data_IF_411384436264
#
_entry.id   IF_411384436264
#
_cell.length_a   1.000
_cell.length_b   1.000
_cell.length_c   1.000
_cell.angle_alpha   90.00
_cell.angle_beta   90.00
_cell.angle_gamma   90.00
#
_symmetry.space_group_name_H-M   'P 1'
#
loop_
_entity.id
_entity.type
_entity.pdbx_description
1 polymer ?
#
# COMPACT_ATOMS: atom_id res chain seq x y z
N UNK A 1 10.68 20.42 -16.38
CA UNK A 1 10.27 19.61 -15.14
C UNK A 1 8.82 18.90 -15.43
N UNK A 2 8.50 17.71 -15.10
CA UNK A 2 7.70 17.11 -14.98
C UNK A 2 7.09 16.83 -13.57
N UNK A 3 5.51 16.90 -13.36
CA UNK A 3 5.52 17.03 -11.75
C UNK A 3 4.70 15.89 -11.53
N UNK A 4 4.69 14.89 -11.08
CA UNK A 4 3.82 13.46 -10.88
C UNK A 4 3.11 13.60 -9.71
N UNK A 5 1.35 14.16 -9.97
CA UNK A 5 0.38 14.26 -8.87
C UNK A 5 0.45 13.17 -7.73
N UNK A 6 0.38 13.57 -7.00
CA UNK A 6 -0.53 12.41 -5.79
C UNK A 6 -0.89 11.56 -6.08
N UNK A 7 -1.14 10.32 -5.88
CA UNK A 7 -1.85 8.69 -6.23
C UNK A 7 -2.25 8.87 -7.10
N UNK A 8 -1.49 9.22 -8.59
CA UNK A 8 -0.94 8.45 -9.82
C UNK A 8 -0.63 7.29 -9.75
N UNK A 9 -1.54 6.39 -11.11
CA UNK A 9 -1.18 5.31 -11.04
C UNK A 9 0.02 4.83 -11.81
N UNK A 10 0.10 3.59 -11.89
CA UNK A 10 1.67 2.96 -12.20
C UNK A 10 0.58 2.93 -14.03
N UNK A 11 1.98 3.60 -14.83
CA UNK A 11 1.08 3.72 -16.21
C UNK A 11 0.43 4.75 -17.03
N UNK A 12 0.35 6.06 -15.84
CA UNK A 12 -0.67 7.51 -16.10
C UNK A 12 1.02 7.85 -17.19
N UNK A 13 -0.35 8.32 -18.23
CA UNK A 13 0.37 8.91 -19.02
C UNK A 13 0.26 10.35 -19.20
N UNK A 14 1.78 11.26 -18.74
CA UNK A 14 1.63 12.60 -18.82
C UNK A 14 2.05 13.37 -20.17
N UNK A 15 1.31 13.96 -20.92
CA UNK A 15 1.36 14.40 -22.14
C UNK A 15 1.93 15.94 -21.97
N UNK A 16 3.19 16.57 -22.53
CA UNK A 16 3.71 17.54 -22.97
C UNK A 16 3.76 18.24 -24.32
N UNK A 17 2.30 18.37 -25.17
CA UNK A 17 2.18 18.81 -26.13
C UNK A 17 2.81 20.03 -26.84
N UNK A 18 3.45 19.67 -28.22
CA UNK A 18 4.66 20.05 -29.35
C UNK A 18 6.16 20.52 -28.03
N UNK A 19 6.66 19.70 -27.71
CA UNK A 19 7.90 19.23 -27.00
C UNK A 19 8.52 18.14 -27.35
N UNK A 20 8.05 17.68 -28.38
CA UNK A 20 9.24 16.75 -29.20
C UNK A 20 9.71 17.49 -30.39
N UNK A 21 10.63 16.79 -31.07
CA UNK A 21 11.53 17.36 -32.09
C UNK A 21 11.18 18.49 -32.78
N UNK A 22 11.18 19.34 -33.25
CA UNK A 22 11.06 20.43 -34.00
C UNK A 22 12.14 20.79 -35.51
N UNK A 23 11.23 20.80 -36.67
CA UNK A 23 11.85 20.74 -37.89
C UNK A 23 11.09 21.75 -38.78
N UNK A 24 11.60 22.56 -39.67
CA UNK A 24 11.55 24.02 -40.27
C UNK A 24 10.16 23.25 -41.13
N UNK A 25 9.28 24.02 -40.88
CA UNK A 25 7.70 23.80 -41.62
C UNK A 25 7.06 22.82 -40.92
N UNK A 26 7.48 22.01 -40.21
CA UNK A 26 6.32 20.95 -39.39
C UNK A 26 5.91 21.60 -37.72
N UNK A 27 4.86 21.11 -37.46
CA UNK A 27 4.45 21.07 -36.47
C UNK A 27 5.02 19.83 -35.18
N UNK A 28 6.07 20.61 -33.98
CA UNK A 28 6.76 19.63 -33.13
C UNK A 28 5.46 18.28 -32.53
N UNK A 29 5.94 17.41 -32.67
CA UNK A 29 5.51 15.92 -31.68
C UNK A 29 4.88 16.64 -30.60
N UNK A 30 4.48 15.83 -29.61
CA UNK A 30 4.01 15.65 -28.20
C UNK A 30 5.21 14.85 -27.61
N UNK A 31 5.59 14.97 -26.46
CA UNK A 31 6.48 14.45 -25.52
C UNK A 31 5.38 13.50 -24.89
N UNK A 32 5.80 12.75 -24.64
CA UNK A 32 4.41 11.29 -23.44
C UNK A 32 5.79 10.90 -22.40
N UNK A 33 5.20 10.92 -21.15
CA UNK A 33 6.19 10.40 -19.90
C UNK A 33 5.17 9.50 -19.53
N UNK A 34 5.75 8.23 -19.48
CA UNK A 34 4.99 7.03 -18.66
C UNK A 34 5.22 6.96 -17.37
N UNK A 35 4.27 6.56 -16.06
CA UNK A 35 4.67 6.58 -14.85
C UNK A 35 5.34 5.33 -14.64
N UNK A 36 6.52 5.00 -14.16
CA UNK A 36 6.86 3.28 -13.67
C UNK A 36 7.21 3.42 -12.28
N UNK A 37 6.06 2.68 -11.61
CA UNK A 37 6.04 2.15 -9.91
C UNK A 37 6.99 1.35 -9.73
N UNK A 38 7.99 1.91 -9.05
CA UNK A 38 9.15 1.21 -8.43
C UNK A 38 8.55 -0.30 -7.44
N UNK A 39 8.72 -0.97 -7.18
CA UNK A 39 8.76 -2.22 -6.47
C UNK A 39 9.73 -1.38 -5.00
N UNK A 40 8.39 -1.35 -3.97
CA UNK A 40 8.91 -1.28 -2.54
C UNK A 40 9.06 -2.31 -1.52
N UNK A 41 10.26 -2.17 -1.26
CA UNK A 41 10.65 -3.93 -0.26
C UNK A 41 9.83 -4.39 0.53
N UNK A 42 8.77 -3.54 1.10
CA UNK A 42 7.66 -3.80 2.78
C UNK A 42 5.93 -3.53 1.67
N UNK A 43 5.72 -2.81 0.81
CA UNK A 43 4.40 -2.07 0.23
C UNK A 43 3.86 -2.60 -0.80
N UNK A 44 3.14 -3.42 -0.94
CA UNK A 44 2.57 -3.45 -2.29
C UNK A 44 1.49 -2.59 -2.38
N UNK A 45 1.19 -2.25 -3.32
CA UNK A 45 0.27 -0.72 -4.01
C UNK A 45 -0.24 -1.69 -4.85
N UNK A 46 -1.80 -1.40 -4.62
CA UNK A 46 -3.01 -2.00 -5.81
C UNK A 46 -3.83 -0.69 -5.60
N UNK A 47 -3.45 -0.03 -6.80
CA UNK A 47 -4.96 0.75 -6.72
C UNK A 47 -4.76 2.25 -5.80
N UNK A 48 -5.77 2.45 -4.88
CA UNK A 48 -5.35 3.29 -4.10
C UNK A 48 -4.68 2.86 -2.45
N UNK A 49 -4.59 1.25 -2.58
CA UNK A 49 -4.67 0.28 -1.43
C UNK A 49 -2.90 -0.11 -1.00
N UNK A 50 -3.08 -0.11 0.07
CA UNK A 50 -1.47 -0.80 0.40
C UNK A 50 -1.82 -1.74 0.87
N UNK A 51 -0.90 -2.81 0.72
CA UNK A 51 -0.52 -4.09 1.39
C UNK A 51 0.64 -4.05 1.97
N UNK A 52 0.74 -4.69 3.28
CA UNK A 52 2.12 -4.95 3.99
C UNK A 52 1.99 -5.70 4.64
N UNK A 53 2.74 -7.12 4.35
CA UNK A 53 3.10 -7.93 5.29
C UNK A 53 3.51 -8.12 6.41
N UNK A 54 2.81 -8.70 7.88
CA UNK A 54 3.37 -8.86 8.64
C UNK A 54 3.28 -10.09 9.12
N UNK A 55 3.83 -10.93 10.43
CA UNK A 55 3.55 -11.91 11.22
C UNK A 55 3.30 -11.32 12.80
N UNK A 56 2.15 -12.61 13.17
CA UNK A 56 1.93 -12.15 14.32
C UNK A 56 1.61 -13.48 15.25
N UNK A 57 1.95 -13.98 16.73
CA UNK A 57 1.74 -15.26 17.24
C UNK A 57 0.45 -15.72 17.06
N UNK A 58 0.05 -17.18 17.56
CA UNK A 58 -1.15 -17.22 17.47
C UNK A 58 -1.75 -16.87 18.89
N UNK A 59 -1.06 -16.47 19.82
CA UNK A 59 -1.67 -15.93 20.98
C UNK A 59 -2.20 -13.94 20.76
N UNK A 60 -1.89 -13.55 19.84
CA UNK A 60 -1.64 -12.27 19.25
C UNK A 60 -2.82 -12.23 18.56
N UNK A 61 -3.33 -13.20 17.65
CA UNK A 61 -4.12 -13.62 16.89
C UNK A 61 -5.20 -13.64 17.09
N UNK A 62 -5.42 -14.65 18.54
CA UNK A 62 -6.46 -14.46 19.18
C UNK A 62 -7.18 -13.58 20.66
N UNK A 63 -6.00 -12.89 20.66
CA UNK A 63 -6.20 -12.24 22.44
C UNK A 63 -6.23 -10.48 21.69
N UNK A 64 -5.83 -10.13 20.73
CA UNK A 64 -5.57 -8.60 20.03
C UNK A 64 -3.88 -8.72 20.00
N UNK A 65 -3.47 -7.56 19.07
CA UNK A 65 -2.11 -7.11 19.36
C UNK A 65 -2.44 -5.78 19.06
N UNK A 66 -0.98 -5.49 19.33
CA UNK A 66 -0.43 -3.66 18.97
C UNK A 66 0.78 -3.49 18.68
N UNK A 67 1.19 -3.36 17.60
CA UNK A 67 1.91 -2.97 16.11
C UNK A 67 2.41 -1.58 16.11
N UNK A 68 3.52 -1.10 16.17
CA UNK A 68 3.72 0.13 15.52
C UNK A 68 4.66 0.04 14.06
N UNK A 69 4.43 0.71 13.24
CA UNK A 69 4.71 0.82 11.52
C UNK A 69 5.06 2.26 11.02
N UNK A 70 6.00 1.71 10.67
CA UNK A 70 6.20 3.38 9.70
C UNK A 70 5.92 2.99 8.02
N UNK A 71 5.11 3.95 8.07
CA UNK A 71 4.12 4.61 6.90
C UNK A 71 4.88 5.03 5.72
N UNK A 72 4.85 5.02 4.31
CA UNK A 72 5.39 5.97 3.03
C UNK A 72 5.62 7.03 3.65
N UNK A 73 4.70 7.94 4.51
CA UNK A 73 5.29 8.93 4.60
C UNK A 73 5.89 9.70 5.78
N UNK A 74 5.93 8.77 6.30
CA UNK A 74 7.67 8.62 7.57
C UNK A 74 6.92 8.60 9.04
N UNK A 75 5.59 8.80 9.06
CA UNK A 75 4.91 8.47 10.03
C UNK A 75 5.03 7.14 11.01
N UNK A 76 5.08 7.58 12.57
CA UNK A 76 4.48 5.90 12.89
C UNK A 76 3.10 5.58 13.27
N UNK A 77 2.55 4.96 12.70
CA UNK A 77 1.27 4.32 12.67
C UNK A 77 1.06 2.65 13.87
N UNK A 78 0.34 3.19 14.60
CA UNK A 78 -0.20 2.27 15.51
C UNK A 78 -1.07 1.65 15.16
N UNK A 79 -1.27 0.00 15.19
CA UNK A 79 -2.42 -0.73 14.50
C UNK A 79 -2.62 -1.86 15.38
N UNK A 80 -4.01 -1.35 16.00
CA UNK A 80 -4.76 -2.56 16.89
C UNK A 80 -5.67 -3.57 16.50
N UNK A 81 -5.43 -4.62 17.17
CA UNK A 81 -6.56 -5.56 17.10
C UNK A 81 -6.92 -5.57 18.44
N UNK A 82 -8.34 -5.74 19.10
CA UNK A 82 -9.35 -5.20 20.01
C UNK A 82 -9.18 -6.98 21.08
N UNK A 83 -8.75 -6.64 22.28
CA UNK A 83 -9.07 -7.83 22.69
C UNK A 83 -11.06 -8.61 22.88
N UNK A 84 -10.80 -9.58 21.78
CA UNK A 84 -11.76 -10.25 20.85
C UNK A 84 -12.35 -10.39 20.03
N UNK A 85 -11.31 -9.11 19.00
CA UNK A 85 -11.24 -9.05 17.77
C UNK A 85 -9.91 -10.24 17.12
N UNK A 86 -10.61 -11.73 17.06
CA UNK A 86 -9.64 -12.57 16.81
C UNK A 86 -9.68 -12.35 15.23
N UNK A 87 -8.04 -12.20 15.02
CA UNK A 87 -7.76 -11.86 13.50
C UNK A 87 -8.22 -13.56 12.53
N UNK A 88 -9.29 -13.62 11.77
CA UNK A 88 -10.20 -14.29 10.83
C UNK A 88 -8.84 -15.12 9.91
N UNK A 89 -8.39 -16.32 10.23
CA UNK A 89 -7.38 -16.86 9.17
C UNK A 89 -8.16 -17.20 7.84
N UNK A 90 -7.81 -17.05 6.62
CA UNK A 90 -7.90 -17.49 5.70
C UNK A 90 -7.26 -18.28 4.77
N UNK A 91 -7.99 -19.07 3.51
CA UNK A 91 -7.00 -19.80 3.18
C UNK A 91 -5.52 -20.00 3.31
N UNK A 92 -4.93 -20.83 3.57
CA UNK A 92 -3.19 -21.12 4.07
C UNK A 92 -3.03 -20.23 5.32
N UNK A 93 -3.81 -20.14 6.30
CA UNK A 93 -2.96 -19.45 7.78
C UNK A 93 -2.67 -17.77 7.70
N UNK A 94 -3.20 -16.86 6.80
CA UNK A 94 -3.03 -16.15 6.89
C UNK A 94 -4.15 -14.66 6.92
N UNK A 95 -4.01 -13.95 8.11
CA UNK A 95 -5.40 -12.97 8.57
C UNK A 95 -5.35 -11.40 7.60
N UNK A 96 -6.49 -11.14 7.25
CA UNK A 96 -6.42 -9.44 6.85
C UNK A 96 -6.78 -8.96 8.54
N UNK A 97 -6.25 -7.66 8.35
CA UNK A 97 -6.40 -6.76 8.89
C UNK A 97 -6.70 -5.05 8.40
N UNK A 98 -7.69 -4.79 8.38
CA UNK A 98 -7.77 -3.37 7.47
C UNK A 98 -7.63 -2.19 8.50
N UNK A 99 -6.72 -1.18 8.17
CA UNK A 99 -6.53 -0.11 8.68
C UNK A 99 -7.23 0.89 7.63
N UNK A 100 -8.28 1.97 7.50
CA UNK A 100 -9.00 2.87 6.23
C UNK A 100 -8.21 4.18 6.25
N UNK A 101 -8.12 4.34 5.28
CA UNK A 101 -8.11 5.85 5.09
C UNK A 101 -6.05 6.00 5.22
N UNK A 102 -5.53 4.66 5.51
CA UNK A 102 -3.72 5.10 5.28
C UNK A 102 -3.28 4.06 4.47
N UNK A 103 -4.41 3.87 2.75
CA UNK A 103 -3.58 3.55 1.92
C UNK A 103 -2.98 4.59 0.94
N UNK A 104 -3.17 5.01 0.04
CA UNK A 104 -2.38 5.67 -1.29
C UNK A 104 -3.71 6.64 -1.33
N UNK A 105 -3.02 8.25 -1.76
CA UNK A 105 -4.28 9.16 -1.97
C UNK A 105 -4.54 8.90 -3.51
N UNK A 106 -5.83 9.03 -3.86
CA UNK A 106 -6.48 8.84 -5.12
C UNK A 106 -6.26 10.36 -6.05
N UNK A 107 -5.69 9.70 -7.10
CA UNK A 107 -5.38 10.32 -8.43
C UNK A 107 -6.58 11.60 -8.42
N UNK A 108 -6.32 12.90 -8.62
CA UNK A 108 -7.22 14.30 -8.62
C UNK A 108 -8.63 14.34 -7.11
N UNK A 109 -7.84 13.99 -6.06
CA UNK A 109 -9.09 13.94 -4.99
C UNK A 109 -7.72 13.26 -4.10
N UNK A 110 -6.27 14.08 -3.27
CA UNK A 110 -5.23 14.14 -2.72
C UNK A 110 -5.88 13.83 -1.29
N UNK A 111 -7.30 14.27 -0.87
CA UNK A 111 -7.25 13.56 0.69
C UNK A 111 -8.20 12.48 0.97
N UNK A 112 -8.62 12.22 -0.30
CA UNK A 112 -9.37 10.54 -0.24
C UNK A 112 -8.13 9.30 -0.33
N UNK A 113 -7.89 8.68 0.85
CA UNK A 113 -6.71 8.06 0.98
C UNK A 113 -7.71 6.60 0.64
N UNK A 114 -7.28 5.16 0.04
CA UNK A 114 -7.23 4.16 0.04
C UNK A 114 -7.37 3.93 1.49
N UNK A 115 -7.01 2.00 1.20
CA UNK A 115 -6.76 1.39 3.16
C UNK A 115 -5.75 0.73 2.63
N UNK A 116 -5.14 0.42 4.04
CA UNK A 116 -3.57 -0.34 4.31
C UNK A 116 -4.68 -1.72 4.84
N UNK A 117 -3.62 -3.19 3.87
CA UNK A 117 -4.05 -4.13 4.64
C UNK A 117 -3.00 -4.87 5.06
N UNK A 118 -2.79 -4.81 6.09
CA UNK A 118 -2.30 -5.59 7.09
C UNK A 118 -2.43 -7.56 6.43
N UNK A 119 -1.55 -7.70 5.86
CA UNK A 119 -1.64 -9.83 5.69
C UNK A 119 -0.87 -10.04 6.83
N UNK A 120 -1.34 -10.81 7.53
CA UNK A 120 -1.05 -10.82 8.91
C UNK A 120 -0.94 -12.73 8.43
N UNK A 121 0.65 -13.21 8.69
CA UNK A 121 0.85 -14.67 8.88
C UNK A 121 0.67 -14.61 10.24
N UNK A 122 0.03 -16.29 10.44
CA UNK A 122 -0.28 -16.52 12.04
C UNK A 122 1.11 -17.37 11.91
N UNK A 123 2.03 -17.12 13.23
CA UNK A 123 2.58 -18.06 13.68
C UNK A 123 2.23 -19.03 14.97
N UNK A 124 2.16 -20.64 14.57
CA UNK A 124 1.62 -21.28 15.73
C UNK A 124 2.74 -21.52 16.60
N UNK A 125 3.00 -22.10 17.78
CA UNK A 125 3.68 -22.71 18.10
C UNK A 125 4.19 -24.45 17.85
N UNK A 126 4.91 -24.38 17.81
CA UNK A 126 5.46 -26.17 17.45
C UNK A 126 4.85 -26.94 18.64
N UNK A 127 4.75 -26.86 20.08
CA UNK A 127 3.64 -27.59 20.59
C UNK A 127 2.94 -26.45 21.32
N UNK A 128 1.86 -27.33 22.35
CA UNK A 128 1.28 -26.65 23.52
C UNK A 128 1.32 -27.74 24.82
N UNK A 129 2.27 -27.30 25.63
CA UNK A 129 2.18 -28.23 26.90
C UNK A 129 0.90 -28.68 27.48
N UNK A 130 0.32 -29.40 28.06
CA UNK A 130 -0.98 -30.10 29.29
C UNK A 130 -0.64 -28.72 29.98
N UNK A 131 -1.98 -27.76 30.40
CA UNK A 131 -2.05 -27.29 31.84
C UNK A 131 -1.53 -27.95 32.79
#
# INVERSE_FOLDING_TARGET
EVYVERGTPHGHRIVLPGKADEQPGLAPGDLVFVVHQREHPEFTRRDADLFLAREVSLLEALTGFRMLLRHLDGRALVVRAGAGEAVQPLAGGTGLKAVRGEGMPTQGSPFVFGTLFLVLTIRFPDAVGPA
#
